data_IF_584703780601
#
_entry.id   IF_584703780601
#
_cell.length_a   1.000
_cell.length_b   1.000
_cell.length_c   1.000
_cell.angle_alpha   90.00
_cell.angle_beta   90.00
_cell.angle_gamma   90.00
#
_symmetry.space_group_name_H-M   'P 1'
#
loop_
_entity.id
_entity.type
_entity.pdbx_description
1 polymer ?
#
# COMPACT_ATOMS: atom_id res chain seq x y z
N UNK A 1 -7.58 -13.03 -28.63
CA UNK A 1 -6.03 -13.75 -27.98
C UNK A 1 -6.38 -15.44 -28.08
N UNK A 2 -5.06 -16.16 -28.09
CA UNK A 2 -4.82 -17.27 -27.93
C UNK A 2 -4.92 -17.90 -26.30
N UNK A 3 -6.03 -19.00 -26.85
CA UNK A 3 -6.32 -19.83 -25.56
C UNK A 3 -5.01 -20.60 -25.24
N UNK A 4 -4.39 -20.72 -23.91
CA UNK A 4 -3.64 -21.16 -23.55
C UNK A 4 -3.92 -23.02 -23.11
N UNK A 5 -5.14 -23.30 -22.97
CA UNK A 5 -5.36 -24.72 -22.58
C UNK A 5 -5.17 -25.43 -24.33
N UNK A 6 -6.09 -24.60 -25.71
CA UNK A 6 -5.98 -25.46 -26.79
C UNK A 6 -5.63 -24.97 -27.82
N UNK A 7 -4.97 -23.94 -28.05
CA UNK A 7 -4.54 -23.34 -29.11
C UNK A 7 -5.65 -22.26 -29.67
N UNK A 8 -6.89 -22.27 -29.82
CA UNK A 8 -7.53 -21.55 -30.31
C UNK A 8 -7.32 -19.71 -30.58
N UNK A 9 -7.61 -19.12 -31.38
CA UNK A 9 -7.63 -17.59 -31.38
C UNK A 9 -9.28 -17.47 -31.03
N UNK A 10 -9.14 -16.80 -29.77
CA UNK A 10 -10.46 -15.94 -29.74
C UNK A 10 -10.51 -14.41 -29.85
N UNK A 11 -12.00 -13.89 -29.90
CA UNK A 11 -11.75 -12.30 -30.37
C UNK A 11 -11.12 -11.85 -28.87
N UNK A 12 -10.46 -10.35 -28.64
CA UNK A 12 -9.94 -10.27 -27.80
C UNK A 12 -10.90 -9.91 -26.35
N UNK A 13 -12.20 -9.47 -26.74
CA UNK A 13 -13.48 -9.52 -25.81
C UNK A 13 -13.74 -10.35 -24.92
N UNK A 14 -13.06 -11.79 -24.82
CA UNK A 14 -14.01 -13.11 -24.77
C UNK A 14 -13.78 -13.30 -23.56
N UNK A 15 -14.66 -13.58 -22.55
CA UNK A 15 -13.93 -14.08 -21.30
C UNK A 15 -13.83 -15.36 -21.09
N UNK A 16 -14.35 -16.36 -21.96
CA UNK A 16 -14.25 -18.17 -22.40
C UNK A 16 -14.18 -18.22 -23.62
N UNK A 17 -13.27 -19.45 -23.74
CA UNK A 17 -12.55 -20.46 -25.31
C UNK A 17 -13.62 -20.22 -25.74
N UNK A 18 -14.22 -20.33 -26.31
CA UNK A 18 -15.39 -20.58 -27.53
C UNK A 18 -15.35 -21.76 -28.06
N UNK A 19 -13.99 -22.61 -27.97
CA UNK A 19 -13.85 -24.26 -28.66
C UNK A 19 -13.98 -25.09 -27.36
N UNK A 20 -13.21 -24.40 -25.86
CA UNK A 20 -12.81 -25.58 -24.99
C UNK A 20 -13.65 -25.31 -23.57
N UNK A 21 -14.50 -23.93 -23.62
CA UNK A 21 -15.20 -23.32 -22.73
C UNK A 21 -14.13 -22.76 -21.43
N UNK A 22 -12.67 -23.00 -21.23
CA UNK A 22 -11.92 -22.53 -20.45
C UNK A 22 -12.05 -21.25 -20.09
N UNK A 23 -11.62 -20.56 -19.16
CA UNK A 23 -11.13 -19.13 -19.11
C UNK A 23 -10.07 -18.64 -19.60
N UNK A 24 -10.75 -17.57 -20.50
CA UNK A 24 -9.11 -16.89 -21.35
C UNK A 24 -8.18 -15.94 -20.18
N UNK A 25 -8.82 -15.56 -19.44
CA UNK A 25 -8.16 -14.45 -17.81
C UNK A 25 -8.16 -15.47 -17.02
N UNK A 26 -6.70 -15.72 -16.30
CA UNK A 26 -6.16 -16.33 -15.57
C UNK A 26 -6.81 -15.57 -13.95
N UNK A 27 -7.76 -15.72 -13.02
CA UNK A 27 -8.09 -14.74 -11.88
C UNK A 27 -6.24 -14.62 -11.17
N UNK A 28 -6.11 -14.14 -10.21
CA UNK A 28 -4.66 -13.83 -10.02
C UNK A 28 -4.71 -14.75 -8.52
N UNK A 29 -3.68 -16.13 -8.61
CA UNK A 29 -3.68 -17.50 -7.34
C UNK A 29 -3.81 -16.45 -6.49
N UNK A 30 -3.87 -15.05 -5.52
CA UNK A 30 -4.14 -14.81 -4.28
C UNK A 30 -4.65 -13.23 -4.70
N UNK A 31 -5.57 -13.05 -3.90
CA UNK A 31 -6.14 -11.47 -3.39
C UNK A 31 -6.31 -11.54 -1.89
N UNK A 32 -5.21 -10.56 -1.06
CA UNK A 32 -5.83 -10.71 0.18
C UNK A 32 -6.94 -10.01 0.44
N UNK A 33 -7.59 -10.46 1.82
CA UNK A 33 -8.95 -10.01 2.58
C UNK A 33 -8.66 -8.72 2.73
N UNK A 34 -9.97 -8.08 3.25
CA UNK A 34 -10.23 -7.11 3.70
C UNK A 34 -9.51 -6.48 5.15
N UNK A 35 -9.53 -8.27 6.35
CA UNK A 35 -8.71 -8.22 7.13
C UNK A 35 -7.45 -8.64 7.21
N UNK A 36 -6.86 -8.93 5.77
CA UNK A 36 -5.37 -8.72 5.89
C UNK A 36 -5.01 -7.53 5.77
N UNK A 37 -5.32 -6.47 4.77
CA UNK A 37 -5.08 -5.10 4.70
C UNK A 37 -5.40 -4.25 5.85
N UNK A 38 -6.60 -4.17 6.51
CA UNK A 38 -6.53 -3.99 7.68
C UNK A 38 -5.27 -4.05 8.96
N UNK A 39 -4.92 -5.33 9.27
CA UNK A 39 -3.80 -5.91 9.80
C UNK A 39 -2.37 -4.87 9.18
N UNK A 40 -2.67 -5.20 8.22
CA UNK A 40 -1.18 -4.54 7.64
C UNK A 40 -1.01 -3.25 7.73
N UNK A 41 -1.69 -2.17 7.31
CA UNK A 41 -2.36 -0.77 7.46
C UNK A 41 -2.11 -0.35 9.28
N UNK A 42 -2.57 -1.56 9.91
CA UNK A 42 -2.09 -1.43 11.35
C UNK A 42 -0.73 -0.78 12.02
N UNK A 43 -0.18 -2.18 11.10
CA UNK A 43 1.08 -2.95 11.44
C UNK A 43 2.12 -1.33 11.02
N UNK A 44 1.59 -1.06 9.78
CA UNK A 44 2.75 0.49 9.30
C UNK A 44 2.57 1.30 9.98
N UNK A 45 1.24 1.82 10.21
CA UNK A 45 0.87 2.69 11.10
C UNK A 45 1.88 3.06 12.99
N UNK A 46 1.70 1.64 12.85
CA UNK A 46 2.07 1.51 14.32
C UNK A 46 3.73 1.78 14.23
N UNK A 47 4.52 1.28 13.43
CA UNK A 47 5.78 1.22 12.90
C UNK A 47 6.37 2.87 13.18
N UNK A 48 5.40 3.84 12.01
CA UNK A 48 5.64 5.06 11.50
C UNK A 48 5.72 6.14 12.54
N UNK A 49 4.47 5.34 13.70
CA UNK A 49 4.33 6.19 14.94
C UNK A 49 5.96 6.14 15.53
N UNK A 50 5.56 4.64 15.90
CA UNK A 50 7.08 4.24 17.17
C UNK A 50 8.43 5.22 16.32
N UNK A 51 8.67 5.15 15.07
CA UNK A 51 10.15 5.68 14.33
C UNK A 51 9.83 6.95 14.45
N UNK A 52 8.88 7.83 14.34
CA UNK A 52 8.54 9.01 14.67
C UNK A 52 9.25 10.02 16.03
N UNK A 53 8.59 8.96 16.81
CA UNK A 53 8.69 9.43 18.71
C UNK A 53 10.30 8.83 18.86
N UNK A 54 10.66 7.82 18.09
CA UNK A 54 11.68 7.13 18.57
C UNK A 54 12.93 8.70 18.23
N UNK A 55 12.67 8.83 16.40
CA UNK A 55 13.76 9.83 15.96
C UNK A 55 13.33 11.44 16.79
N UNK A 56 12.56 11.39 17.02
CA UNK A 56 12.09 12.59 17.83
C UNK A 56 12.85 12.81 18.97
N UNK A 57 12.79 11.58 19.89
CA UNK A 57 13.97 11.69 21.07
C UNK A 57 15.00 11.90 21.22
N UNK A 58 15.68 10.83 19.85
CA UNK A 58 17.23 10.46 19.47
C UNK A 58 17.88 12.53 19.01
N UNK A 59 17.16 12.88 18.31
CA UNK A 59 17.10 13.66 17.41
C UNK A 59 17.17 15.16 18.45
N UNK A 60 15.86 14.98 19.48
CA UNK A 60 15.74 15.95 20.01
C UNK A 60 17.21 17.07 20.40
N UNK A 61 18.22 16.80 20.61
CA UNK A 61 19.52 17.39 20.76
C UNK A 61 19.52 18.40 19.38
N UNK A 62 19.49 18.01 18.97
CA UNK A 62 19.85 18.46 17.26
C UNK A 62 19.04 19.19 16.22
N UNK A 63 17.84 19.45 17.57
CA UNK A 63 16.35 20.26 16.74
C UNK A 63 17.17 22.21 17.09
N UNK A 64 17.33 22.70 16.05
CA UNK A 64 17.07 24.19 15.80
C UNK A 64 16.30 24.49 17.50
N UNK A 65 16.96 25.50 18.30
CA UNK A 65 15.93 26.33 19.26
C UNK A 65 15.74 27.61 18.40
N UNK A 66 14.24 27.44 18.39
CA UNK A 66 13.89 28.63 17.83
C UNK A 66 13.72 29.93 18.95
N UNK A 67 14.23 31.14 18.35
CA UNK A 67 13.90 32.44 19.06
C UNK A 67 12.60 32.93 19.55
N UNK A 68 12.40 33.25 20.39
CA UNK A 68 10.66 33.84 20.72
C UNK A 68 10.05 35.07 19.79
N UNK A 69 11.15 35.90 19.60
CA UNK A 69 11.31 36.86 18.45
C UNK A 69 10.55 36.70 17.15
N UNK A 70 10.42 35.08 16.61
CA UNK A 70 10.26 34.72 15.27
C UNK A 70 9.05 33.95 15.69
N UNK A 71 8.84 33.35 16.97
CA UNK A 71 8.23 32.08 17.04
C UNK A 71 7.27 32.83 18.30
N UNK A 72 6.86 33.60 18.80
CA UNK A 72 6.00 34.37 19.84
C UNK A 72 4.85 33.43 20.17
N UNK A 73 4.08 32.89 19.09
CA UNK A 73 2.78 31.85 19.26
C UNK A 73 3.66 30.57 19.76
N UNK A 74 4.68 30.30 19.80
CA UNK A 74 5.16 29.03 20.52
C UNK A 74 5.47 28.61 21.57
N UNK A 75 5.68 30.06 22.55
CA UNK A 75 6.09 29.99 23.70
C UNK A 75 5.34 29.76 24.53
N UNK A 76 4.70 29.05 25.66
CA UNK A 76 3.85 29.12 26.45
C UNK A 76 3.97 30.66 27.05
N UNK A 77 2.77 31.08 27.21
CA UNK A 77 2.80 32.32 28.52
C UNK A 77 3.09 31.80 30.18
#
# INVERSE_FOLDING_TARGET
>A
MKCQNCGFVNKPESKFCKKCGKPLVVEPLWKPSLAWHLKVIAIIYICLILIFFLLNYLLKPFMRQLPPEITPWLQKK
#
